data_IF_957626298907
#
_entry.id   IF_957626298907
#
_cell.length_a   1.000
_cell.length_b   1.000
_cell.length_c   1.000
_cell.angle_alpha   90.00
_cell.angle_beta   90.00
_cell.angle_gamma   90.00
#
_symmetry.space_group_name_H-M   'P 1'
#
loop_
_entity.id
_entity.type
_entity.pdbx_description
1 polymer ?
#
# COMPACT_ATOMS: atom_id res chain seq x y z
N UNK A 1 29.29 -30.98 -12.23
CA UNK A 1 28.13 -30.50 -12.26
C UNK A 1 27.82 -29.11 -10.94
N UNK A 2 28.55 -27.99 -11.22
CA UNK A 2 28.09 -26.64 -10.24
C UNK A 2 27.95 -25.18 -10.74
N UNK A 3 27.67 -25.10 -12.22
CA UNK A 3 27.01 -24.83 -13.45
C UNK A 3 25.96 -23.76 -12.76
N UNK A 4 25.01 -24.83 -12.22
CA UNK A 4 23.41 -24.94 -12.55
C UNK A 4 22.42 -23.81 -11.33
N UNK A 5 23.47 -23.31 -10.38
CA UNK A 5 22.58 -23.03 -9.32
C UNK A 5 22.64 -21.17 -9.88
N UNK A 6 23.94 -20.61 -9.38
CA UNK A 6 24.15 -19.35 -9.96
C UNK A 6 24.08 -18.36 -11.09
N UNK A 7 24.28 -19.98 -12.01
CA UNK A 7 23.86 -19.34 -13.56
C UNK A 7 22.21 -18.87 -13.28
N UNK A 8 21.30 -19.56 -13.07
CA UNK A 8 19.87 -19.98 -12.89
C UNK A 8 19.52 -18.58 -12.59
N UNK A 9 19.86 -18.24 -10.93
CA UNK A 9 20.02 -17.02 -9.79
C UNK A 9 19.90 -16.06 -10.59
N UNK A 10 21.25 -16.14 -11.49
CA UNK A 10 21.27 -14.64 -12.15
C UNK A 10 20.20 -14.19 -13.75
N UNK A 11 20.10 -15.07 -14.37
CA UNK A 11 19.13 -15.13 -15.66
C UNK A 11 17.77 -14.84 -14.99
N UNK A 12 16.88 -15.76 -13.45
CA UNK A 12 15.92 -14.98 -13.65
C UNK A 12 16.18 -13.90 -12.71
N UNK A 13 16.76 -13.06 -11.89
CA UNK A 13 16.91 -12.00 -11.61
C UNK A 13 17.03 -11.07 -12.71
N UNK A 14 17.79 -10.84 -13.78
CA UNK A 14 17.59 -10.69 -14.58
C UNK A 14 16.57 -10.29 -15.97
N UNK A 15 15.70 -11.36 -15.63
CA UNK A 15 14.52 -11.43 -15.69
C UNK A 15 13.24 -10.37 -15.07
N UNK A 16 13.71 -10.59 -13.78
CA UNK A 16 12.80 -10.01 -12.66
C UNK A 16 13.17 -8.15 -13.33
N UNK A 17 13.92 -7.64 -13.37
CA UNK A 17 14.85 -6.62 -13.56
C UNK A 17 14.22 -6.07 -14.99
N UNK A 18 13.63 -6.94 -16.07
CA UNK A 18 13.53 -6.51 -17.19
C UNK A 18 12.09 -6.64 -16.76
N UNK A 19 10.94 -7.32 -16.06
CA UNK A 19 9.60 -7.22 -16.16
C UNK A 19 9.29 -5.75 -14.81
N UNK A 20 9.88 -5.46 -14.13
CA UNK A 20 9.88 -4.29 -13.47
C UNK A 20 10.33 -3.13 -13.87
N UNK A 21 10.98 -2.77 -15.42
CA UNK A 21 11.48 -2.02 -16.44
C UNK A 21 10.33 -2.02 -17.30
N UNK A 22 9.58 -3.14 -17.80
CA UNK A 22 8.68 -3.18 -18.77
C UNK A 22 7.38 -2.15 -17.82
N UNK A 23 6.78 -2.49 -16.44
CA UNK A 23 6.03 -2.31 -15.25
C UNK A 23 5.85 -1.16 -15.60
N UNK A 24 7.71 -0.17 -15.13
CA UNK A 24 7.32 0.88 -14.86
C UNK A 24 7.11 1.78 -16.22
N UNK A 25 7.75 1.38 -17.52
CA UNK A 25 7.67 1.97 -18.66
C UNK A 25 6.22 2.08 -19.25
N UNK A 26 5.13 1.11 -18.65
CA UNK A 26 3.43 1.49 -19.02
C UNK A 26 3.14 2.16 -17.64
N UNK A 27 3.78 2.39 -16.76
CA UNK A 27 2.90 3.52 -15.55
C UNK A 27 3.43 4.58 -16.00
N UNK A 28 4.72 5.40 -16.72
CA UNK A 28 5.03 6.23 -17.58
C UNK A 28 4.53 6.86 -18.55
N UNK A 29 4.58 5.51 -19.32
CA UNK A 29 3.73 6.04 -20.62
C UNK A 29 1.72 6.53 -20.18
N UNK A 30 1.42 5.67 -19.01
CA UNK A 30 0.02 6.01 -18.58
C UNK A 30 0.15 7.82 -17.97
N UNK A 31 0.65 7.82 -16.98
CA UNK A 31 1.36 9.18 -16.72
C UNK A 31 1.23 10.52 -17.52
N UNK A 32 2.16 9.86 -18.47
CA UNK A 32 2.43 10.76 -19.78
C UNK A 32 0.95 11.09 -20.85
N UNK A 33 0.49 10.00 -20.95
CA UNK A 33 -1.01 10.10 -21.53
C UNK A 33 -1.90 11.38 -20.88
N UNK A 34 -2.19 10.83 -19.13
CA UNK A 34 -2.95 11.76 -18.34
C UNK A 34 -2.35 13.08 -18.46
N UNK A 35 -1.38 13.34 -18.15
CA UNK A 35 -0.31 15.02 -18.53
C UNK A 35 -0.85 15.45 -19.86
N UNK A 36 -0.78 14.68 -20.90
CA UNK A 36 -1.47 14.76 -22.42
C UNK A 36 -2.77 15.56 -22.29
N UNK A 37 -4.15 14.69 -21.63
CA UNK A 37 -5.53 14.87 -21.28
C UNK A 37 -5.59 16.18 -20.49
N UNK A 38 -5.29 16.19 -19.26
CA UNK A 38 -5.09 17.51 -18.59
C UNK A 38 -4.78 18.75 -18.69
N UNK A 39 -3.74 18.90 -19.80
CA UNK A 39 -2.63 19.81 -20.41
C UNK A 39 -2.12 20.50 -19.39
N UNK A 40 -1.62 19.47 -18.65
CA UNK A 40 -0.41 19.62 -17.31
C UNK A 40 0.81 19.44 -17.54
N UNK A 41 2.12 20.11 -17.44
CA UNK A 41 3.38 19.74 -17.82
C UNK A 41 3.75 18.72 -16.62
N UNK A 42 4.99 18.21 -16.52
CA UNK A 42 5.31 17.15 -15.43
C UNK A 42 6.02 18.33 -14.39
N UNK A 43 6.19 18.16 -13.27
CA UNK A 43 6.62 19.02 -11.90
C UNK A 43 7.75 18.89 -11.99
N UNK A 44 9.40 19.66 -12.20
CA UNK A 44 10.19 19.06 -11.87
C UNK A 44 10.32 19.35 -10.38
N UNK A 45 11.80 18.34 -9.75
CA UNK A 45 12.56 19.30 -8.94
C UNK A 45 12.96 20.62 -8.63
N UNK A 46 12.07 21.24 -7.37
CA UNK A 46 12.21 22.73 -7.18
C UNK A 46 13.80 23.02 -7.98
N UNK A 47 14.29 24.20 -8.61
CA UNK A 47 15.16 24.65 -8.45
C UNK A 47 15.68 25.52 -7.29
N UNK A 48 16.59 25.31 -6.72
CA UNK A 48 17.30 26.37 -5.39
C UNK A 48 16.64 27.72 -5.10
N UNK A 49 16.73 28.48 -6.29
CA UNK A 49 16.83 30.00 -6.53
C UNK A 49 15.43 29.77 -6.41
N UNK A 50 14.64 28.52 -6.74
CA UNK A 50 12.56 29.05 -6.78
C UNK A 50 12.15 28.23 -5.20
N UNK A 51 12.89 27.44 -4.33
CA UNK A 51 12.98 27.42 -2.30
C UNK A 51 13.10 28.72 -2.45
N UNK A 52 13.87 29.50 -2.61
CA UNK A 52 14.22 30.79 -1.78
C UNK A 52 13.37 31.61 -1.74
N UNK A 53 12.92 32.00 -3.49
CA UNK A 53 11.86 32.20 -3.61
C UNK A 53 10.45 32.41 -2.73
N UNK A 54 9.85 30.89 -3.03
CA UNK A 54 8.80 30.20 -2.18
C UNK A 54 9.20 30.90 -0.53
N UNK A 55 9.87 30.33 -0.14
CA UNK A 55 10.34 31.06 1.45
C UNK A 55 10.47 32.30 1.94
N UNK A 56 10.44 33.32 0.69
CA UNK A 56 10.52 34.94 1.05
C UNK A 56 8.73 35.19 0.32
N UNK A 57 8.02 34.61 -0.36
CA UNK A 57 6.66 34.86 -0.84
C UNK A 57 5.76 33.45 0.08
N UNK A 58 5.94 33.25 0.91
CA UNK A 58 5.26 32.01 1.83
C UNK A 58 3.81 32.88 2.32
N UNK A 59 3.39 34.13 2.10
CA UNK A 59 1.85 34.49 2.57
C UNK A 59 1.33 34.21 1.27
N UNK A 60 1.76 34.64 0.02
CA UNK A 60 0.96 34.78 -0.83
C UNK A 60 0.86 33.51 -1.67
N UNK A 61 1.21 32.06 -1.28
CA UNK A 61 1.01 30.91 -2.11
C UNK A 61 -0.13 31.18 -2.32
N UNK A 62 -1.34 30.95 -1.31
CA UNK A 62 -2.76 30.70 -1.45
C UNK A 62 -3.52 31.19 -2.74
N UNK A 63 -2.62 32.07 -3.62
CA UNK A 63 -3.30 32.52 -4.64
C UNK A 63 -2.98 32.00 -5.82
N UNK A 64 -1.95 31.24 -5.70
CA UNK A 64 -1.22 30.44 -6.60
C UNK A 64 -1.76 28.81 -7.22
N UNK A 65 -2.17 28.35 -6.05
CA UNK A 65 -2.51 27.03 -6.08
C UNK A 65 -4.52 26.95 -6.27
N UNK A 66 -4.87 27.27 -8.17
CA UNK A 66 -6.00 26.65 -8.35
C UNK A 66 -6.99 25.51 -8.16
N UNK A 67 -8.29 25.49 -7.49
CA UNK A 67 -8.83 24.37 -7.36
C UNK A 67 -8.27 22.79 -7.89
N UNK A 68 -8.52 22.04 -7.04
CA UNK A 68 -7.55 20.07 -7.57
C UNK A 68 -8.98 19.85 -8.25
N UNK A 69 -9.16 19.36 -9.81
CA UNK A 69 -9.78 18.91 -10.48
C UNK A 69 -9.42 17.16 -10.36
N UNK A 70 -10.57 16.30 -9.67
CA UNK A 70 -10.48 15.09 -9.84
C UNK A 70 -9.19 14.47 -10.56
N UNK A 71 -8.31 14.25 -10.70
CA UNK A 71 -7.72 13.24 -11.13
C UNK A 71 -7.77 11.54 -10.87
N UNK A 72 -7.65 11.01 -12.39
CA UNK A 72 -7.92 9.19 -11.89
C UNK A 72 -6.65 8.87 -11.75
N UNK A 73 -6.55 7.76 -10.52
CA UNK A 73 -5.11 6.98 -10.34
C UNK A 73 -4.52 6.66 -11.72
N UNK A 74 -2.64 6.70 -11.82
CA UNK A 74 -2.60 6.24 -12.48
C UNK A 74 -2.30 4.60 -12.85
N UNK A 75 -2.46 3.99 -11.88
CA UNK A 75 -2.78 2.72 -11.68
C UNK A 75 -3.36 2.18 -10.60
N UNK A 76 -3.90 0.70 -10.73
CA UNK A 76 -4.64 0.58 -9.58
C UNK A 76 -4.28 -0.73 -9.23
N UNK A 77 -4.68 -1.42 -8.18
CA UNK A 77 -3.81 -2.68 -7.25
C UNK A 77 -4.49 -3.89 -8.34
N UNK A 78 -5.13 -3.86 -9.53
CA UNK A 78 -5.60 -4.99 -10.18
C UNK A 78 -4.44 -4.69 -11.52
N UNK A 79 -4.62 -3.65 -11.81
CA UNK A 79 -3.66 -3.23 -12.72
C UNK A 79 -2.08 -4.16 -12.63
N UNK A 80 -1.85 -4.20 -11.72
CA UNK A 80 -0.44 -4.21 -10.85
C UNK A 80 -0.54 -5.80 -10.35
N UNK A 81 -1.43 -6.41 -10.01
CA UNK A 81 -1.53 -8.11 -10.21
C UNK A 81 -1.76 -8.41 -11.16
N UNK A 82 -2.55 -7.57 -12.22
CA UNK A 82 -2.40 -8.65 -13.66
C UNK A 82 -0.72 -8.69 -14.47
N UNK A 83 0.09 -7.55 -13.87
CA UNK A 83 1.67 -7.45 -14.52
C UNK A 83 2.47 -8.63 -13.50
N UNK A 84 1.99 -8.76 -12.18
CA UNK A 84 2.78 -10.09 -11.46
C UNK A 84 2.14 -11.14 -12.18
N UNK A 85 1.09 -11.54 -12.89
CA UNK A 85 0.74 -12.98 -13.20
C UNK A 85 0.71 -13.25 -14.50
N UNK A 86 1.64 -11.86 -15.28
CA UNK A 86 1.61 -12.01 -16.32
C UNK A 86 3.45 -12.58 -16.12
N UNK A 87 4.25 -12.36 -15.04
CA UNK A 87 5.33 -13.23 -14.83
C UNK A 87 5.35 -14.93 -15.08
N UNK A 88 5.81 -14.96 -16.49
CA UNK A 88 6.16 -16.51 -16.94
C UNK A 88 7.56 -16.93 -16.54
N UNK A 89 7.65 -17.89 -16.31
CA UNK A 89 9.09 -18.56 -15.92
C UNK A 89 9.72 -18.70 -17.24
N UNK A 90 10.90 -18.04 -17.81
CA UNK A 90 11.58 -18.22 -19.18
C UNK A 90 11.82 -19.98 -19.44
N UNK A 91 11.95 -20.71 -18.46
CA UNK A 91 12.03 -21.81 -18.96
C UNK A 91 11.31 -23.07 -18.56
N UNK A 92 10.05 -22.70 -18.78
CA UNK A 92 8.95 -23.24 -18.64
C UNK A 92 8.15 -23.44 -20.21
N UNK A 93 8.20 -24.66 -20.77
CA UNK A 93 7.37 -25.76 -21.69
C UNK A 93 5.78 -25.95 -21.11
N UNK A 94 5.24 -25.45 -22.47
CA UNK A 94 3.76 -24.70 -21.82
C UNK A 94 3.22 -26.36 -21.32
N UNK A 95 2.48 -26.20 -19.93
CA UNK A 95 0.99 -26.49 -19.81
C UNK A 95 -0.09 -25.76 -19.93
N UNK A 96 -0.61 -25.89 -20.71
CA UNK A 96 -1.84 -24.91 -21.22
C UNK A 96 -3.03 -24.93 -20.36
N UNK A 97 -3.02 -25.05 -19.27
CA UNK A 97 -4.12 -25.37 -18.30
C UNK A 97 -3.89 -23.57 -17.53
N UNK A 98 -5.44 -22.88 -17.74
CA UNK A 98 -5.38 -22.18 -17.31
C UNK A 98 -5.42 -21.52 -16.41
N UNK A 99 -5.47 -22.02 -15.02
CA UNK A 99 -5.45 -22.41 -13.85
C UNK A 99 -3.66 -22.35 -13.71
N UNK A 100 -3.14 -23.38 -13.84
CA UNK A 100 -1.24 -22.81 -13.61
C UNK A 100 -0.80 -22.06 -14.34
N UNK A 101 -1.47 -21.40 -15.41
CA UNK A 101 -1.11 -19.66 -15.84
C UNK A 101 -0.54 -18.49 -14.97
N UNK A 102 -1.86 -18.39 -14.11
CA UNK A 102 -2.16 -17.29 -13.14
C UNK A 102 -1.74 -17.99 -12.20
N UNK A 103 -0.89 -18.35 -11.09
CA UNK A 103 -0.83 -18.64 -10.21
C UNK A 103 0.95 -18.69 -9.96
N UNK A 104 1.10 -17.44 -9.00
CA UNK A 104 2.59 -16.76 -9.00
C UNK A 104 3.52 -18.17 -7.97
N UNK A 105 3.00 -19.09 -7.59
CA UNK A 105 3.51 -20.32 -6.56
C UNK A 105 4.86 -21.18 -7.67
N UNK A 106 4.27 -20.94 -8.53
CA UNK A 106 5.40 -21.25 -9.91
C UNK A 106 6.55 -20.75 -10.54
N UNK A 107 6.79 -19.60 -9.74
CA UNK A 107 8.29 -18.90 -9.49
C UNK A 107 9.09 -19.21 -8.47
N UNK A 108 10.33 -19.46 -9.01
CA UNK A 108 11.23 -19.65 -8.38
C UNK A 108 12.02 -18.89 -6.79
N UNK A 109 10.90 -18.60 -6.25
CA UNK A 109 11.15 -17.85 -5.05
C UNK A 109 11.37 -18.58 -3.94
N UNK A 110 12.70 -18.41 -3.12
CA UNK A 110 12.29 -18.94 -1.82
C UNK A 110 11.55 -17.99 -1.36
N UNK A 111 10.35 -18.71 -0.26
CA UNK A 111 9.81 -18.45 0.91
C UNK A 111 9.38 -18.94 1.91
N UNK A 112 9.62 -18.53 2.95
CA UNK A 112 9.34 -19.51 4.19
C UNK A 112 8.06 -20.52 4.28
N UNK A 113 8.37 -21.71 5.32
CA UNK A 113 7.30 -22.73 5.07
C UNK A 113 6.72 -22.23 6.39
N UNK A 114 5.50 -22.89 6.43
CA UNK A 114 4.52 -22.74 7.37
C UNK A 114 5.08 -22.99 8.85
N UNK A 115 6.21 -23.65 9.08
CA UNK A 115 6.83 -24.35 9.87
C UNK A 115 7.87 -23.14 10.40
N UNK A 116 8.57 -22.38 9.65
CA UNK A 116 9.45 -21.41 9.88
C UNK A 116 8.25 -20.13 10.16
N UNK A 117 7.37 -19.88 9.92
CA UNK A 117 6.21 -18.71 10.16
C UNK A 117 6.10 -18.89 11.49
N UNK A 118 5.71 -20.08 12.29
CA UNK A 118 5.52 -20.12 13.67
C UNK A 118 6.07 -20.19 13.89
N UNK A 119 7.36 -20.57 14.45
CA UNK A 119 8.69 -20.38 15.17
C UNK A 119 9.18 -19.10 14.53
N UNK A 120 8.83 -18.20 13.61
CA UNK A 120 9.16 -16.76 13.85
C UNK A 120 8.03 -16.04 14.90
N UNK A 121 6.88 -16.19 14.53
CA UNK A 121 5.52 -16.32 15.31
C UNK A 121 5.06 -16.46 16.47
N UNK A 122 6.32 -17.46 17.17
CA UNK A 122 5.73 -18.46 18.21
C UNK A 122 5.00 -17.36 19.63
N UNK A 123 5.37 -15.97 19.53
CA UNK A 123 5.01 -15.37 20.49
C UNK A 123 3.31 -15.08 20.53
N UNK A 124 2.77 -15.02 19.03
CA UNK A 124 1.59 -14.64 18.58
C UNK A 124 0.68 -16.25 18.84
N UNK A 125 0.90 -16.47 19.87
CA UNK A 125 0.12 -18.19 19.66
C UNK A 125 -1.25 -17.44 20.76
N UNK A 126 -2.22 -18.39 20.61
CA UNK A 126 -3.15 -18.29 21.68
C UNK A 126 -2.89 -18.64 23.00
N UNK A 127 -1.42 -18.90 23.60
CA UNK A 127 -1.18 -18.94 24.83
C UNK A 127 -0.25 -17.53 25.23
N UNK A 128 -0.50 -16.52 24.52
CA UNK A 128 0.44 -15.11 24.81
C UNK A 128 -0.90 -14.31 25.04
N UNK A 129 -0.87 -13.92 26.18
CA UNK A 129 -1.19 -12.24 26.34
C UNK A 129 -0.95 -11.05 25.02
N UNK A 130 -1.92 -10.87 24.71
CA UNK A 130 -1.57 -9.92 23.28
C UNK A 130 -1.75 -8.54 23.25
N UNK A 131 -1.20 -7.82 24.22
CA UNK A 131 -1.42 -6.30 24.81
C UNK A 131 -2.59 -5.51 23.22
N UNK A 132 -3.34 -4.51 23.78
CA UNK A 132 -3.96 -3.93 22.60
C UNK A 132 -5.33 -4.86 22.26
N UNK A 133 -5.05 -5.77 22.13
CA UNK A 133 -6.18 -7.49 21.77
C UNK A 133 -6.94 -8.07 23.18
N UNK A 134 -6.24 -8.14 24.04
CA UNK A 134 -6.64 -9.15 24.80
C UNK A 134 -7.39 -8.38 26.23
N UNK A 135 -6.90 -6.93 26.16
CA UNK A 135 -7.32 -6.07 26.94
C UNK A 135 -8.88 -5.49 27.29
N UNK A 136 -9.04 -5.99 25.88
CA UNK A 136 -10.73 -5.83 25.70
C UNK A 136 -11.84 -6.78 26.55
N UNK A 137 -11.06 -7.97 26.43
CA UNK A 137 -12.00 -8.70 26.97
C UNK A 137 -12.45 -8.95 28.79
N UNK A 138 -11.62 -8.05 29.23
CA UNK A 138 -11.61 -8.04 30.83
C UNK A 138 -12.67 -7.28 31.32
N UNK A 139 -13.92 -6.70 30.62
CA UNK A 139 -15.03 -6.14 31.21
C UNK A 139 -16.45 -6.52 30.78
N UNK A 140 -16.57 -7.77 30.86
CA UNK A 140 -17.69 -8.98 30.50
C UNK A 140 -18.57 -8.74 30.09
N UNK A 141 -19.32 -8.02 31.21
CA UNK A 141 -20.85 -8.37 31.84
C UNK A 141 -21.45 -7.33 32.12
N UNK A 142 -21.10 -6.14 32.00
CA UNK A 142 -22.28 -4.58 32.09
C UNK A 142 -22.35 -4.54 30.38
N UNK A 143 -21.21 -4.98 29.23
CA UNK A 143 -20.87 -4.33 28.38
C UNK A 143 -21.84 -5.01 27.30
N UNK A 144 -22.15 -6.32 27.32
CA UNK A 144 -22.58 -6.66 26.41
C UNK A 144 -24.20 -6.24 25.59
N UNK A 145 -24.86 -5.85 26.91
CA UNK A 145 -26.19 -5.68 26.59
C UNK A 145 -26.14 -4.15 25.60
N UNK A 146 -24.99 -3.56 26.23
CA UNK A 146 -24.78 -2.23 25.86
C UNK A 146 -24.05 -2.20 24.11
N UNK A 147 -23.70 -3.21 23.84
CA UNK A 147 -22.68 -3.79 22.65
C UNK A 147 -23.06 -4.08 21.76
N UNK A 148 -24.23 -4.53 21.92
CA UNK A 148 -26.04 -5.48 20.79
C UNK A 148 -26.12 -3.87 20.28
N UNK A 149 -26.40 -3.24 21.19
CA UNK A 149 -26.84 -1.13 21.21
C UNK A 149 -25.74 -0.78 20.74
N UNK A 150 -24.54 -0.79 20.99
CA UNK A 150 -23.30 -0.38 20.26
C UNK A 150 -22.90 -1.23 18.89
N UNK A 151 -23.41 -1.68 18.79
CA UNK A 151 -22.94 -2.74 17.17
C UNK A 151 -24.36 -2.17 16.04
N UNK A 152 -25.59 -1.80 16.62
CA UNK A 152 -26.69 -1.33 15.80
C UNK A 152 -26.13 -0.31 15.37
N UNK A 153 -25.83 0.40 16.42
CA UNK A 153 -25.39 2.14 16.19
C UNK A 153 -24.19 2.38 15.81
N UNK A 154 -23.28 1.41 15.86
CA UNK A 154 -21.91 1.23 15.65
C UNK A 154 -22.15 1.29 14.12
N UNK A 155 -22.51 0.64 13.40
CA UNK A 155 -23.19 0.10 12.10
C UNK A 155 -23.41 1.44 11.18
N UNK A 156 -24.51 1.94 12.19
CA UNK A 156 -24.83 3.49 11.66
C UNK A 156 -24.02 4.42 11.62
N UNK A 157 -23.59 4.14 12.50
CA UNK A 157 -21.81 5.13 13.01
C UNK A 157 -21.13 5.44 11.79
N UNK A 158 -20.84 3.87 11.51
CA UNK A 158 -20.00 3.86 10.88
C UNK A 158 -20.25 3.89 9.24
N UNK A 159 -21.61 4.30 8.62
CA UNK A 159 -22.32 4.37 7.62
C UNK A 159 -21.95 5.44 7.36
N UNK A 160 -22.80 6.30 8.52
CA UNK A 160 -23.16 7.74 8.33
C UNK A 160 -21.60 8.60 7.99
N UNK A 161 -20.90 7.95 9.09
CA UNK A 161 -19.34 8.17 8.65
C UNK A 161 -18.73 7.63 6.91
N UNK A 162 -18.79 6.95 6.69
CA UNK A 162 -18.82 6.54 4.95
C UNK A 162 -19.45 7.64 4.20
N UNK A 163 -20.70 7.90 4.41
CA UNK A 163 -21.58 9.04 3.37
C UNK A 163 -20.38 10.15 3.73
N UNK A 164 -20.14 11.01 5.22
CA UNK A 164 -19.97 12.22 5.10
C UNK A 164 -18.10 11.93 4.57
N UNK A 165 -17.45 10.74 4.60
CA UNK A 165 -16.00 11.06 3.69
C UNK A 165 -16.54 10.59 2.48
N UNK A 166 -17.64 10.06 1.72
CA UNK A 166 -17.58 9.94 0.15
C UNK A 166 -18.10 11.67 -0.23
N UNK A 167 -18.72 12.68 0.87
CA UNK A 167 -19.18 14.09 0.04
C UNK A 167 -18.25 14.49 0.14
N UNK A 168 -16.76 14.42 1.22
CA UNK A 168 -15.70 15.25 1.66
C UNK A 168 -15.89 16.72 1.82
N UNK A 169 -17.63 16.41 2.89
CA UNK A 169 -18.24 17.93 2.65
C UNK A 169 -18.41 18.62 4.14
N UNK A 170 -17.55 19.81 3.61
CA UNK A 170 -17.33 20.56 5.79
C UNK A 170 -18.79 20.79 6.13
N UNK A 171 -19.88 20.69 5.70
CA UNK A 171 -21.62 20.76 6.32
C UNK A 171 -21.35 19.69 6.18
N UNK A 172 -21.46 18.34 5.82
CA UNK A 172 -22.22 17.31 6.51
C UNK A 172 -21.10 16.82 7.62
N UNK A 173 -19.79 16.77 7.96
CA UNK A 173 -19.02 16.34 8.94
C UNK A 173 -19.50 17.76 10.18
N UNK A 174 -19.83 18.73 9.79
CA UNK A 174 -20.28 19.10 10.97
C UNK A 174 -22.10 19.29 11.46
N UNK A 175 -22.56 18.38 10.57
CA UNK A 175 -23.96 18.10 11.09
C UNK A 175 -23.81 16.63 11.64
N UNK A 176 -22.51 15.73 11.31
CA UNK A 176 -22.13 14.81 11.94
C UNK A 176 -21.70 15.02 13.33
N UNK A 177 -20.99 16.04 13.99
CA UNK A 177 -20.00 16.08 15.07
C UNK A 177 -21.40 17.00 16.02
N UNK A 178 -22.67 17.18 15.62
CA UNK A 178 -23.63 17.47 16.16
C UNK A 178 -23.99 17.08 17.26
N UNK A 179 -23.97 15.12 16.77
CA UNK A 179 -23.97 14.28 18.01
C UNK A 179 -22.90 13.76 18.70
N UNK A 180 -21.81 14.36 18.36
CA UNK A 180 -20.52 13.48 19.02
C UNK A 180 -20.27 13.38 18.05
N UNK A 181 -18.58 12.86 18.38
CA UNK A 181 -17.49 12.09 17.16
C UNK A 181 -17.15 10.52 18.37
N UNK A 182 -16.82 9.27 17.83
CA UNK A 182 -16.34 8.57 17.85
C UNK A 182 -14.46 8.80 17.94
N UNK A 183 -14.06 8.63 19.05
CA UNK A 183 -12.41 8.68 19.36
C UNK A 183 -11.78 8.53 17.84
N UNK A 184 -11.47 7.30 17.45
CA UNK A 184 -11.31 6.73 16.26
C UNK A 184 -11.99 7.21 14.72
N UNK A 185 -12.52 8.63 14.77
CA UNK A 185 -12.73 9.50 13.45
C UNK A 185 -12.70 10.68 13.86
N UNK A 186 -12.48 11.12 14.85
CA UNK A 186 -12.55 12.52 15.64
C UNK A 186 -11.47 13.74 14.86
N UNK A 187 -10.35 12.89 14.75
CA UNK A 187 -8.75 13.14 13.74
C UNK A 187 -9.53 14.14 12.57
N UNK A 188 -10.32 13.05 11.35
CA UNK A 188 -10.33 13.16 10.67
C UNK A 188 -12.04 13.83 9.83
N UNK A 189 -12.90 13.78 10.81
CA UNK A 189 -13.70 14.77 10.77
C UNK A 189 -14.00 16.21 11.40
N UNK A 190 -12.71 16.42 12.26
CA UNK A 190 -11.98 17.68 12.58
C UNK A 190 -11.69 18.10 11.45
N UNK A 191 -10.53 17.53 10.98
CA UNK A 191 -10.03 18.32 9.76
C UNK A 191 -11.02 18.55 8.49
N UNK A 192 -12.08 17.12 8.37
CA UNK A 192 -12.93 18.06 7.35
C UNK A 192 -14.08 19.46 7.67
N UNK A 193 -13.70 19.20 9.22
CA UNK A 193 -14.90 20.51 9.60
C UNK A 193 -13.72 21.81 9.28
N UNK A 194 -12.65 21.81 9.57
CA UNK A 194 -12.11 22.80 9.46
C UNK A 194 -10.60 22.95 8.10
N UNK A 195 -11.29 21.93 7.13
CA UNK A 195 -10.84 21.97 5.50
C UNK A 195 -9.05 21.61 5.66
N UNK A 196 -8.63 21.31 7.15
CA UNK A 196 -7.12 20.66 6.73
C UNK A 196 -7.27 19.19 6.14
N UNK A 197 -6.21 19.42 4.88
CA UNK A 197 -6.14 18.46 4.20
C UNK A 197 -4.43 17.83 4.79
N UNK A 198 -4.69 17.15 6.01
CA UNK A 198 -3.40 16.81 6.66
C UNK A 198 -2.77 15.82 5.75
N UNK A 199 -3.46 14.84 5.14
CA UNK A 199 -2.75 13.47 3.78
C UNK A 199 -2.01 14.36 3.18
N UNK A 200 -2.26 15.61 2.21
CA UNK A 200 -1.73 16.47 1.75
C UNK A 200 -0.69 17.16 1.58
N UNK A 201 -0.55 17.43 3.09
CA UNK A 201 0.60 17.94 3.69
C UNK A 201 2.11 17.02 4.51
N UNK A 202 1.43 15.66 3.98
CA UNK A 202 2.48 14.80 3.90
C UNK A 202 2.92 13.75 2.64
N UNK A 203 1.81 13.86 2.05
CA UNK A 203 2.18 13.41 0.70
C UNK A 203 2.52 14.42 -0.37
N UNK A 204 2.47 15.77 -0.50
CA UNK A 204 3.02 16.36 -1.63
C UNK A 204 4.69 16.08 -1.04
N UNK A 205 5.12 16.69 -0.22
CA UNK A 205 6.69 17.21 -0.24
C UNK A 205 6.87 15.19 0.23
N UNK A 206 6.22 14.33 0.24
CA UNK A 206 6.90 12.81 0.18
C UNK A 206 6.94 12.46 -1.37
N UNK A 207 5.86 13.15 -2.15
CA UNK A 207 6.48 12.52 -3.56
C UNK A 207 7.85 13.79 -4.83
N UNK A 208 7.76 14.19 -3.42
CA UNK A 208 8.99 15.78 -3.86
C UNK A 208 10.34 15.23 -2.95
N UNK A 209 10.49 14.37 -2.39
CA UNK A 209 11.62 14.44 -1.63
C UNK A 209 12.71 12.98 -1.87
N UNK A 210 13.82 13.58 -2.83
CA UNK A 210 14.75 13.04 -3.57
C UNK A 210 15.28 11.63 -2.58
N UNK A 211 15.05 11.87 -1.19
CA UNK A 211 15.98 11.00 0.38
C UNK A 211 15.25 9.94 -0.31
N UNK A 212 13.72 9.68 -0.64
CA UNK A 212 13.07 8.71 -0.45
C UNK A 212 13.52 7.75 -2.13
N UNK A 213 14.54 8.64 -2.84
CA UNK A 213 14.73 7.76 -4.10
C UNK A 213 15.82 6.47 -4.16
N UNK A 214 17.06 6.99 -2.83
CA UNK A 214 17.79 6.16 -2.51
C UNK A 214 17.36 5.08 -2.56
N UNK A 215 16.68 4.74 -1.74
CA UNK A 215 15.71 2.69 -1.60
C UNK A 215 15.70 2.46 -2.84
N UNK A 216 15.53 2.87 -3.59
CA UNK A 216 15.20 2.42 -5.12
C UNK A 216 17.09 1.76 -5.70
N UNK A 217 17.87 2.71 -5.19
CA UNK A 217 19.29 2.52 -5.28
C UNK A 217 19.48 1.36 -5.82
N UNK A 218 19.10 0.00 -4.46
CA UNK A 218 19.51 -1.39 -3.98
C UNK A 218 18.47 -2.27 -5.28
N UNK A 219 17.41 -1.71 -5.96
CA UNK A 219 16.33 -2.70 -6.95
C UNK A 219 17.13 -1.99 -8.16
N UNK A 220 17.61 -2.73 -9.44
CA UNK A 220 17.85 -2.24 -10.79
C UNK A 220 16.79 -2.40 -11.36
N UNK A 221 16.56 -1.53 -12.47
CA UNK A 221 15.89 -1.27 -13.35
C UNK A 221 14.33 -0.35 -12.90
N UNK A 222 14.93 0.16 -11.60
CA UNK A 222 13.02 0.98 -10.82
C UNK A 222 13.22 2.52 -11.47
N UNK A 223 14.35 2.65 -11.82
CA UNK A 223 15.05 4.59 -11.61
C UNK A 223 13.87 5.12 -13.28
N UNK A 224 13.09 5.58 -12.82
CA UNK A 224 11.69 6.34 -13.49
C UNK A 224 12.32 7.81 -14.12
N UNK A 225 12.42 7.49 -15.28
CA UNK A 225 12.78 8.60 -16.80
C UNK A 225 11.92 8.73 -17.13
N UNK A 226 10.72 9.90 -17.00
CA UNK A 226 10.05 10.65 -17.91
C UNK A 226 10.78 11.54 -18.64
N UNK A 227 10.50 11.60 -19.98
CA UNK A 227 10.57 12.50 -21.09
C UNK A 227 9.78 14.03 -21.04
N UNK A 228 10.85 14.89 -21.21
CA UNK A 228 10.02 16.52 -21.08
C UNK A 228 9.30 16.65 -22.55
N UNK A 229 8.03 16.97 -22.87
CA UNK A 229 7.45 17.84 -23.79
C UNK A 229 8.27 19.09 -24.24
N UNK A 230 8.96 18.25 -25.39
CA UNK A 230 9.95 19.50 -26.44
C UNK A 230 11.28 19.52 -25.95
N UNK A 231 12.17 18.67 -24.61
CA UNK A 231 13.18 18.38 -24.49
C UNK A 231 13.74 16.91 -24.55
N UNK A 232 14.84 16.76 -25.27
CA UNK A 232 15.42 15.63 -25.56
C UNK A 232 16.34 14.77 -23.70
N UNK A 233 16.00 15.46 -22.99
CA UNK A 233 16.54 15.41 -21.31
C UNK A 233 15.56 14.56 -20.92
N UNK A 234 16.14 13.25 -20.04
CA UNK A 234 14.79 12.17 -19.24
C UNK A 234 15.42 13.10 -18.20
N UNK A 235 14.10 13.23 -17.48
CA UNK A 235 14.05 13.54 -16.38
C UNK A 235 13.70 12.78 -15.37
N UNK A 236 14.25 12.38 -13.59
CA UNK A 236 13.77 11.30 -12.77
C UNK A 236 12.50 11.72 -12.50
N UNK A 237 11.20 11.43 -12.48
CA UNK A 237 9.78 11.51 -12.16
C UNK A 237 8.95 10.69 -11.61
N UNK A 238 8.23 10.85 -10.26
CA UNK A 238 8.30 12.02 -9.40
C UNK A 238 9.73 11.51 -8.77
N UNK A 239 10.07 12.58 -7.76
CA UNK A 239 11.76 13.55 -7.86
C UNK A 239 11.92 11.89 -6.58
N UNK A 240 10.72 11.47 -6.14
CA UNK A 240 11.04 10.44 -4.70
C UNK A 240 11.09 9.26 -5.71
N UNK A 241 11.29 8.68 -6.73
CA UNK A 241 10.77 7.84 -7.66
C UNK A 241 9.62 6.80 -7.10
N UNK A 242 8.68 7.25 -6.41
CA UNK A 242 7.38 6.83 -6.23
C UNK A 242 6.19 7.37 -6.87
N UNK A 243 5.69 6.71 -7.87
CA UNK A 243 4.34 6.57 -8.68
C UNK A 243 2.78 6.67 -7.88
N UNK A 244 2.59 7.17 -7.73
CA UNK A 244 1.26 7.32 -6.82
C UNK A 244 0.03 6.37 -7.39
N UNK A 245 -0.55 5.25 -6.83
CA UNK A 245 -1.68 4.21 -7.17
C UNK A 245 -2.92 4.86 -6.35
N UNK A 246 -3.69 4.13 -6.85
CA UNK A 246 -5.50 3.80 -6.06
C UNK A 246 -4.93 3.52 -4.86
N UNK A 247 -5.23 4.27 -4.10
CA UNK A 247 -5.29 3.63 -2.15
C UNK A 247 -3.75 4.50 -1.87
N UNK A 248 -2.63 4.98 -2.53
CA UNK A 248 -1.46 5.46 -2.08
C UNK A 248 -1.88 6.03 -0.79
N UNK A 249 -2.30 6.74 -1.04
CA UNK A 249 -2.84 7.82 0.32
C UNK A 249 -3.39 7.13 1.40
N UNK A 250 -3.88 5.88 1.38
CA UNK A 250 -4.21 4.93 2.57
C UNK A 250 -3.32 4.63 3.74
N UNK A 251 -1.65 5.06 2.95
CA UNK A 251 -0.97 4.77 3.68
C UNK A 251 -0.46 5.88 5.51
N UNK A 252 -1.11 6.96 4.83
CA UNK A 252 -0.85 8.17 5.72
C UNK A 252 -1.94 8.04 7.17
N UNK A 253 -3.19 7.15 6.44
CA UNK A 253 -4.28 7.53 7.03
C UNK A 253 -4.68 7.30 8.32
N UNK A 254 -4.16 6.04 8.63
CA UNK A 254 -3.81 5.03 10.30
C UNK A 254 -2.68 5.94 11.27
N UNK A 255 -1.61 6.35 10.46
CA UNK A 255 -0.79 7.89 11.06
C UNK A 255 -1.22 8.59 11.61
N UNK A 256 -2.40 9.30 10.50
CA UNK A 256 -2.95 10.44 11.14
C UNK A 256 -3.69 10.54 12.55
N UNK A 257 -4.08 9.46 13.14
CA UNK A 257 -4.26 9.09 14.23
C UNK A 257 -3.51 8.94 15.84
N UNK A 258 -2.18 8.64 15.28
CA UNK A 258 -0.83 9.15 16.20
C UNK A 258 0.09 10.26 16.12
N UNK A 259 -0.59 11.37 15.02
CA UNK A 259 0.31 12.09 15.34
C UNK A 259 -0.29 13.66 14.80
N UNK A 260 -0.62 14.10 15.44
CA UNK A 260 -1.22 15.52 15.03
C UNK A 260 0.06 16.54 14.49
N UNK A 261 0.92 16.56 14.57
CA UNK A 261 2.11 17.53 14.20
C UNK A 261 2.09 16.77 12.73
N UNK A 262 2.22 17.57 11.52
CA UNK A 262 2.33 17.27 9.95
C UNK A 262 4.04 16.79 9.80
N UNK A 263 4.57 17.57 10.28
CA UNK A 263 5.90 17.29 10.15
C UNK A 263 6.35 15.67 10.88
N UNK A 264 6.51 15.83 12.21
CA UNK A 264 6.38 14.45 12.68
C UNK A 264 5.77 13.15 12.21
N UNK A 265 4.71 13.45 11.66
CA UNK A 265 3.59 12.90 10.74
C UNK A 265 4.52 11.95 9.27
N UNK A 266 4.85 12.96 9.50
CA UNK A 266 5.84 12.78 7.52
C UNK A 266 7.42 12.10 7.84
N UNK A 267 7.61 12.18 9.15
CA UNK A 267 9.39 11.78 9.15
C UNK A 267 8.53 10.19 9.01
N UNK A 268 7.35 10.09 10.53
CA UNK A 268 7.29 8.16 10.65
C UNK A 268 6.79 8.06 9.01
N UNK A 269 5.90 8.74 8.15
CA UNK A 269 5.72 7.74 7.13
C UNK A 269 6.64 7.50 6.25
N UNK A 270 7.64 8.82 6.09
CA UNK A 270 8.72 8.57 4.92
C UNK A 270 9.40 7.30 5.34
N UNK A 271 9.79 7.22 6.88
CA UNK A 271 10.70 6.66 7.28
C UNK A 271 10.16 5.01 7.21
N UNK A 272 8.85 4.52 7.87
CA UNK A 272 7.70 3.11 7.12
C UNK A 272 7.81 2.95 6.14
N UNK A 273 7.59 4.31 5.17
CA UNK A 273 7.44 3.36 3.42
C UNK A 273 8.74 3.04 2.77
N UNK A 274 10.19 4.19 3.55
CA UNK A 274 11.10 3.47 3.42
C UNK A 274 11.88 2.14 3.52
N UNK A 275 11.49 1.44 4.50
CA UNK A 275 11.66 0.19 5.22
C UNK A 275 11.02 -0.83 5.14
N UNK A 276 9.88 -0.28 4.49
CA UNK A 276 8.70 -1.52 4.41
C UNK A 276 7.83 -1.15 3.20
N UNK A 277 7.02 0.06 3.12
CA UNK A 277 6.03 -0.32 2.10
C UNK A 277 6.17 -0.11 0.77
N UNK A 278 7.74 0.17 0.43
CA UNK A 278 8.58 0.48 -0.95
C UNK A 278 8.21 -1.60 -1.66
N UNK A 279 8.74 -2.15 -0.91
CA UNK A 279 8.94 -3.96 -1.26
C UNK A 279 7.15 -4.09 -1.76
N UNK A 280 6.71 -3.54 -1.37
CA UNK A 280 4.90 -3.64 -1.57
C UNK A 280 4.54 -3.42 -3.12
N UNK A 281 5.53 -2.57 -3.67
CA UNK A 281 4.97 -1.79 -5.00
C UNK A 281 6.62 -2.08 -6.08
N UNK A 282 7.34 -2.41 -5.80
CA UNK A 282 8.38 -3.07 -6.85
C UNK A 282 8.75 -4.70 -7.07
N UNK A 283 8.65 -5.10 -8.03
CA UNK A 283 8.52 -6.11 -8.88
C UNK A 283 10.23 -6.65 -8.34
N UNK A 284 10.37 -7.53 -7.75
CA UNK A 284 11.90 -7.82 -7.18
C UNK A 284 12.12 -9.42 -6.68
N UNK A 285 13.05 -10.07 -6.26
CA UNK A 285 13.46 -11.03 -5.73
C UNK A 285 13.35 -11.35 -4.33
N UNK A 286 13.21 -9.66 -3.87
CA UNK A 286 13.38 -9.90 -2.38
C UNK A 286 12.16 -10.55 -1.93
N UNK A 287 12.81 -11.67 -0.65
CA UNK A 287 11.86 -12.22 0.38
C UNK A 287 10.69 -11.60 1.08
N UNK A 288 10.41 -10.16 1.33
CA UNK A 288 9.75 -9.51 1.99
C UNK A 288 8.71 -8.35 0.83
N UNK A 289 9.43 -8.90 -0.99
CA UNK A 289 8.83 -8.41 -1.69
C UNK A 289 7.16 -8.35 -1.97
N UNK A 290 6.47 -7.70 -2.50
CA UNK A 290 5.23 -8.61 -2.78
C UNK A 290 5.36 -9.55 -3.38
N UNK A 291 6.14 -9.89 -4.80
CA UNK A 291 5.62 -10.87 -5.54
C UNK A 291 6.60 -12.05 -4.51
N UNK A 292 7.08 -12.34 -3.56
CA UNK A 292 7.34 -12.98 -3.05
C UNK A 292 6.10 -13.32 -1.77
N UNK A 293 5.73 -12.35 -1.02
CA UNK A 293 4.59 -12.19 -0.16
C UNK A 293 3.33 -12.86 -1.04
N UNK A 294 3.51 -12.49 -2.35
CA UNK A 294 1.59 -13.64 -3.19
C UNK A 294 1.92 -14.59 -3.09
N UNK A 295 3.57 -15.47 -3.76
CA UNK A 295 3.82 -16.67 -3.78
C UNK A 295 3.44 -17.36 -1.80
N UNK A 296 3.94 -16.77 -1.08
CA UNK A 296 3.93 -16.82 -0.11
C UNK A 296 2.47 -17.64 0.61
N UNK A 297 1.55 -16.10 0.12
CA UNK A 297 0.09 -16.41 0.37
C UNK A 297 -0.41 -18.00 -0.41
N UNK A 298 -0.41 -17.81 -1.50
CA UNK A 298 -1.16 -19.05 -2.31
C UNK A 298 -0.32 -20.16 -1.45
N UNK A 299 0.53 -20.43 -1.24
CA UNK A 299 1.42 -21.73 -0.37
C UNK A 299 0.72 -21.75 0.82
N UNK A 300 0.45 -20.82 1.55
CA UNK A 300 -0.34 -21.01 2.37
C UNK A 300 -1.47 -21.43 2.47
N UNK A 301 -2.29 -21.00 1.85
CA UNK A 301 -3.98 -21.32 1.47
C UNK A 301 -3.96 -22.88 0.75
N UNK A 302 -2.93 -22.90 -0.22
CA UNK A 302 -2.69 -24.45 -0.84
C UNK A 302 -2.36 -25.34 0.42
N UNK A 303 -1.83 -25.31 0.98
CA UNK A 303 -1.12 -26.10 2.15
C UNK A 303 -2.40 -26.66 3.03
N UNK A 304 -3.60 -24.99 3.60
CA UNK A 304 -4.47 -25.26 4.88
C UNK A 304 -5.87 -25.60 4.35
N UNK A 305 -5.82 -25.35 3.25
CA UNK A 305 -7.87 -24.99 2.47
C UNK A 305 -7.77 -25.12 1.15
N UNK A 306 -7.00 -26.52 0.62
CA UNK A 306 -6.73 -26.97 -0.63
C UNK A 306 -8.36 -26.47 -1.32
N UNK A 307 -9.48 -27.06 -0.80
CA UNK A 307 -10.94 -26.96 -1.02
C UNK A 307 -11.13 -25.76 -1.14
N UNK A 308 -10.73 -24.82 -0.85
CA UNK A 308 -10.80 -23.60 -0.59
C UNK A 308 -10.72 -22.84 -1.52
N UNK A 309 -9.51 -23.24 -2.20
CA UNK A 309 -8.25 -22.89 -3.70
C UNK A 309 -9.28 -23.10 -4.84
N UNK A 310 -9.56 -24.49 -4.27
CA UNK A 310 -10.32 -24.79 -5.64
C UNK A 310 -11.60 -24.79 -6.01
N UNK A 311 -12.41 -24.60 -4.89
CA UNK A 311 -13.60 -23.94 -4.83
C UNK A 311 -13.48 -22.07 -5.88
N UNK A 312 -12.86 -21.03 -5.52
CA UNK A 312 -12.78 -19.62 -5.13
C UNK A 312 -12.13 -20.06 -6.53
N UNK A 313 -11.41 -21.02 -7.01
CA UNK A 313 -10.80 -20.99 -8.15
C UNK A 313 -11.95 -21.69 -9.97
N UNK A 314 -12.95 -22.35 -9.39
CA UNK A 314 -13.62 -22.47 -10.30
C UNK A 314 -15.02 -21.28 -10.81
N UNK A 315 -15.43 -20.79 -9.40
CA UNK A 315 -16.36 -19.49 -9.39
C UNK A 315 -15.18 -18.56 -10.53
N UNK A 316 -13.70 -18.44 -10.82
CA UNK A 316 -13.66 -16.95 -11.22
C UNK A 316 -12.84 -16.21 -10.60
N UNK A 317 -13.09 -16.20 -9.39
CA UNK A 317 -12.51 -15.53 -7.62
C UNK A 317 -11.14 -16.33 -7.36
N UNK A 318 -9.91 -16.29 -7.99
CA UNK A 318 -9.02 -16.91 -7.30
C UNK A 318 -8.54 -15.92 -5.70
N UNK A 319 -7.70 -17.23 -4.98
CA UNK A 319 -7.67 -16.01 -3.59
C UNK A 319 -7.05 -14.66 -3.79
N UNK A 320 -5.87 -14.99 -4.64
CA UNK A 320 -4.87 -13.32 -4.63
C UNK A 320 -5.58 -12.45 -5.13
N UNK A 321 -6.49 -12.76 -6.35
CA UNK A 321 -7.52 -11.62 -6.34
C UNK A 321 -7.73 -10.74 -5.71
N UNK A 322 -8.58 -11.94 -4.70
CA UNK A 322 -9.29 -11.03 -3.30
C UNK A 322 -8.17 -10.40 -2.68
N UNK A 323 -7.71 -10.87 -1.94
CA UNK A 323 -6.08 -10.78 -0.82
C UNK A 323 -5.37 -9.73 -1.22
N UNK A 324 -5.02 -9.60 -2.52
CA UNK A 324 -4.03 -9.07 -3.10
C UNK A 324 -4.27 -7.63 -3.13
N UNK A 325 -5.15 -6.90 -2.65
CA UNK A 325 -5.42 -5.22 -2.55
C UNK A 325 -5.25 -5.51 -0.60
N UNK A 326 -5.44 -6.39 0.16
CA UNK A 326 -5.13 -6.68 1.82
C UNK A 326 -3.54 -6.12 1.79
N UNK A 327 -3.07 -6.72 1.02
CA UNK A 327 -1.42 -7.25 1.03
C UNK A 327 -0.79 -5.84 0.01
N UNK A 328 -1.16 -5.39 -0.54
CA UNK A 328 -0.20 -4.34 -1.14
C UNK A 328 -0.59 -3.19 -0.50
N UNK A 329 -1.62 -3.13 0.67
CA UNK A 329 -1.96 -1.61 0.90
C UNK A 329 -1.77 -1.68 2.94
N UNK A 330 -0.73 -3.29 3.06
CA UNK A 330 -1.16 -3.58 4.64
C UNK A 330 -1.96 -3.26 5.01
N UNK A 331 -3.30 -3.98 4.72
CA UNK A 331 -4.65 -4.07 5.56
C UNK A 331 -5.49 -2.57 5.21
N UNK A 332 -4.24 -0.89 5.14
CA UNK A 332 -5.19 0.03 5.38
C UNK A 332 -6.53 0.53 4.26
N UNK A 333 -7.21 1.11 5.25
CA UNK A 333 -8.83 0.79 4.34
C UNK A 333 -9.38 -0.17 4.15
N UNK A 334 -9.33 -1.27 5.14
CA UNK A 334 -9.98 -2.93 5.14
C UNK A 334 -10.27 -2.80 6.78
N UNK A 335 -9.24 -2.71 7.11
CA UNK A 335 -9.47 -3.20 8.61
C UNK A 335 -9.45 -1.39 8.98
N UNK A 336 -10.28 -0.97 10.69
CA UNK A 336 -10.01 0.01 11.06
C UNK A 336 -8.77 0.35 11.29
N UNK A 337 -8.68 2.15 11.86
CA UNK A 337 -6.99 2.27 11.97
C UNK A 337 -6.41 1.86 13.28
N UNK A 338 -7.34 1.16 14.21
CA UNK A 338 -6.96 0.37 15.64
C UNK A 338 -6.33 -0.62 15.13
N UNK A 339 -6.58 -1.94 14.33
CA UNK A 339 -6.35 -2.68 14.36
C UNK A 339 -5.78 -2.87 12.88
N UNK A 340 -4.81 -1.55 11.85
CA UNK A 340 -4.26 -1.82 11.05
C UNK A 340 -2.75 -0.97 12.00
N UNK A 341 -2.73 -0.46 13.12
CA UNK A 341 -2.04 -0.12 13.94
C UNK A 341 -1.53 -0.65 14.89
N UNK A 342 -2.15 -2.01 15.30
CA UNK A 342 -1.72 -3.14 16.07
C UNK A 342 -0.76 -4.18 14.96
N UNK A 343 -1.50 -4.31 13.67
CA UNK A 343 -0.75 -4.66 12.67
C UNK A 343 0.60 -4.36 12.46
N UNK A 344 0.91 -2.99 12.43
CA UNK A 344 1.94 -2.60 12.16
C UNK A 344 3.21 -2.40 13.17
N UNK A 345 2.43 -2.12 14.47
CA UNK A 345 2.80 -2.91 15.72
C UNK A 345 3.94 -3.96 15.56
N UNK A 346 3.48 -4.87 14.74
CA UNK A 346 3.56 -6.07 14.85
C UNK A 346 5.39 -6.61 13.10
N UNK A 347 4.69 -5.38 12.20
CA UNK A 347 5.67 -5.50 11.24
C UNK A 347 6.97 -4.97 11.59
N UNK A 348 6.34 -3.73 12.56
CA UNK A 348 7.80 -3.36 13.69
C UNK A 348 8.95 -3.69 14.21
N UNK A 349 7.72 -4.63 15.11
CA UNK A 349 8.06 -5.70 16.68
C UNK A 349 9.27 -6.99 15.76
N UNK A 350 8.88 -7.54 14.41
CA UNK A 350 9.65 -8.24 13.62
C UNK A 350 10.75 -8.01 12.58
N UNK A 351 10.35 -6.46 12.60
CA UNK A 351 10.87 -6.45 11.05
C UNK A 351 10.57 -6.73 9.60
N UNK A 352 9.49 -7.03 9.82
CA UNK A 352 8.73 -8.42 8.64
C UNK A 352 7.24 -7.77 8.09
N UNK A 353 7.36 -8.27 6.62
CA UNK A 353 5.65 -7.64 6.17
C UNK A 353 5.21 -9.05 5.60
N UNK A 354 5.48 -10.31 5.93
CA UNK A 354 5.34 -11.52 6.02
C UNK A 354 4.01 -11.81 6.99
N UNK A 355 3.67 -10.95 8.04
CA UNK A 355 2.39 -10.71 8.73
C UNK A 355 1.21 -10.75 7.97
N UNK A 356 1.21 -9.60 7.11
CA UNK A 356 0.29 -9.16 6.33
C UNK A 356 0.10 -10.16 5.63
N UNK A 357 0.90 -11.09 4.53
CA UNK A 357 0.23 -12.37 4.32
C UNK A 357 -0.41 -13.53 5.09
N UNK A 358 0.30 -13.64 6.65
CA UNK A 358 -0.70 -14.46 7.49
C UNK A 358 -1.86 -14.38 7.60
N UNK A 359 -2.04 -12.80 7.92
CA UNK A 359 -3.15 -12.29 8.38
C UNK A 359 -4.53 -12.35 7.20
N UNK A 360 -3.93 -12.26 6.17
CA UNK A 360 -4.35 -12.24 4.84
C UNK A 360 -5.56 -13.77 4.72
N UNK A 361 -4.38 -14.97 4.83
CA UNK A 361 -3.95 -16.21 4.83
C UNK A 361 -5.43 -16.59 6.15
N UNK A 362 -5.37 -15.74 7.40
CA UNK A 362 -5.90 -16.28 8.23
C UNK A 362 -7.98 -15.72 7.98
N UNK A 363 -7.81 -15.03 7.67
CA UNK A 363 -9.05 -14.18 7.22
C UNK A 363 -9.94 -14.88 5.72
N UNK A 364 -9.40 -15.10 4.73
CA UNK A 364 -9.64 -15.82 3.88
C UNK A 364 -10.23 -17.46 4.52
#
# INVERSE_FOLDING_TARGET
MHISRRHFSHEFNSFLIEAQKKWLERTIHSLNSMCQELKLPLDPARPAKMVELIIESWDELSTLFKAVRPVKPIFGPKDFLNALQALQHPNKNGHDDPLFKSSLSNLPLPTKDLSALRQKYASLNLTCMQNGVDDQSSVGNFCNALRELHSLKGFAYKFNYFLVLQHRSSQHARVFLQNGCPLGFRSRIWALCLNINVTRSVLLPFLRDPKVMEVFASYPGTVLKASRRKNIDSVIYPPSGVIPFHGFSMYVSPLCYLYDDPVQLYIVFRQMYMNYFHRLHIISDDPEGILSLCILFERILQDKEPELVMHLTCVGAPPLRLAFRWILRAFSGYLSPEQVLLLWDRILAWDSLEIIVVLAASIM
#
